data_IF_850022634830
#
_entry.id   IF_850022634830
#
_cell.length_a   1.000
_cell.length_b   1.000
_cell.length_c   1.000
_cell.angle_alpha   90.00
_cell.angle_beta   90.00
_cell.angle_gamma   90.00
#
_symmetry.space_group_name_H-M   'P 1'
#
loop_
_entity.id
_entity.type
_entity.pdbx_description
1 polymer ?
#
# COMPACT_ATOMS: atom_id res chain seq x y z
N UNK A 1 30.20 0.36 -48.52
CA UNK A 1 29.77 -0.78 -46.90
C UNK A 1 28.35 0.01 -46.50
N UNK A 2 27.61 -0.47 -46.36
CA UNK A 2 26.05 0.11 -46.38
C UNK A 2 25.66 -0.73 -45.14
N UNK A 3 25.79 0.18 -43.67
CA UNK A 3 25.38 0.18 -42.17
C UNK A 3 23.96 -0.10 -42.62
N UNK A 4 23.08 -0.92 -42.14
CA UNK A 4 21.81 -1.33 -41.89
C UNK A 4 21.16 -0.89 -40.05
N UNK A 5 20.72 0.07 -39.87
CA UNK A 5 20.17 0.56 -38.68
C UNK A 5 19.01 -0.42 -38.72
N UNK A 6 18.75 -1.30 -38.22
CA UNK A 6 17.59 -1.95 -37.17
C UNK A 6 17.15 -1.42 -36.25
N UNK A 7 15.21 -0.82 -36.74
CA UNK A 7 14.70 -0.21 -35.87
C UNK A 7 14.00 -1.33 -35.20
N UNK A 8 14.06 -1.61 -33.82
CA UNK A 8 13.77 -2.72 -32.95
C UNK A 8 12.39 -1.83 -32.64
N UNK A 9 11.06 -1.55 -33.08
CA UNK A 9 10.01 -1.42 -32.68
C UNK A 9 9.05 -2.36 -31.85
N UNK A 10 9.18 -2.15 -30.83
CA UNK A 10 8.69 -2.55 -29.64
C UNK A 10 6.78 -2.39 -29.63
N UNK A 11 6.31 -3.76 -30.37
CA UNK A 11 5.02 -2.90 -30.32
C UNK A 11 4.57 -3.52 -28.95
N UNK A 12 4.11 -2.66 -27.88
CA UNK A 12 2.74 -2.60 -26.70
C UNK A 12 1.64 -2.69 -27.27
N UNK A 13 1.16 -4.24 -27.14
CA UNK A 13 -0.10 -4.89 -27.22
C UNK A 13 -0.92 -4.47 -26.04
N UNK A 14 -1.45 -3.01 -26.02
CA UNK A 14 -2.59 -3.40 -25.44
C UNK A 14 -3.29 -3.85 -25.19
N UNK A 15 -3.71 -5.46 -24.76
CA UNK A 15 -4.81 -6.18 -24.89
C UNK A 15 -5.80 -5.17 -23.86
N UNK A 16 -7.01 -5.14 -24.44
CA UNK A 16 -8.26 -4.39 -24.01
C UNK A 16 -9.06 -5.31 -22.74
N UNK A 17 -8.31 -4.94 -21.85
CA UNK A 17 -9.38 -5.50 -20.51
C UNK A 17 -10.59 -5.55 -20.85
N UNK A 18 -10.96 -6.44 -20.78
CA UNK A 18 -12.72 -6.61 -20.84
C UNK A 18 -13.00 -6.43 -19.39
N UNK A 19 -14.13 -5.56 -18.95
CA UNK A 19 -14.44 -5.37 -17.52
C UNK A 19 -15.25 -7.16 -17.37
N UNK A 20 -14.48 -7.46 -16.24
CA UNK A 20 -14.63 -8.74 -15.64
C UNK A 20 -13.81 -10.01 -15.55
N UNK A 21 -12.45 -9.72 -16.32
CA UNK A 21 -11.42 -10.53 -15.95
C UNK A 21 -10.63 -10.11 -14.68
N UNK A 22 -11.04 -11.57 -13.63
CA UNK A 22 -10.47 -11.38 -11.99
C UNK A 22 -8.83 -11.89 -12.58
N UNK A 23 -7.93 -11.11 -12.05
CA UNK A 23 -6.29 -10.97 -11.85
C UNK A 23 -5.84 -10.94 -10.53
N UNK A 24 -5.51 -11.54 -9.91
CA UNK A 24 -4.76 -11.62 -8.61
C UNK A 24 -3.74 -10.95 -8.38
N UNK A 25 -3.94 -10.35 -7.08
CA UNK A 25 -2.60 -9.56 -7.35
C UNK A 25 -1.11 -9.98 -7.24
N UNK A 26 -0.43 -9.75 -7.73
CA UNK A 26 1.45 -10.64 -7.99
C UNK A 26 1.62 -10.04 -6.23
N UNK A 27 2.39 -11.90 -5.86
CA UNK A 27 2.50 -11.57 -4.93
C UNK A 27 4.39 -11.63 -4.67
N UNK A 28 5.07 -11.47 -3.02
CA UNK A 28 6.34 -11.53 -2.89
C UNK A 28 6.39 -12.30 -2.12
N UNK A 29 7.16 -13.10 -2.23
CA UNK A 29 7.81 -14.55 -0.58
C UNK A 29 8.37 -13.75 0.73
N UNK A 30 7.58 -14.13 1.43
CA UNK A 30 8.46 -13.92 2.52
C UNK A 30 8.92 -15.05 3.08
N UNK A 31 10.39 -15.39 3.76
CA UNK A 31 10.44 -17.23 4.30
C UNK A 31 10.41 -16.45 5.79
N UNK A 32 9.91 -18.12 6.27
CA UNK A 32 9.91 -18.83 7.94
C UNK A 32 11.26 -17.87 8.30
N UNK A 33 10.93 -17.72 9.56
CA UNK A 33 11.95 -17.50 10.59
C UNK A 33 11.80 -16.22 11.35
N UNK A 34 12.84 -16.02 12.18
CA UNK A 34 12.81 -15.08 13.01
C UNK A 34 13.09 -13.63 12.60
N UNK A 35 12.46 -12.68 12.97
CA UNK A 35 12.57 -11.19 12.36
C UNK A 35 12.91 -10.09 13.67
N UNK A 36 13.13 -8.63 13.58
CA UNK A 36 12.99 -8.19 15.18
C UNK A 36 11.41 -7.34 14.72
N UNK A 37 10.43 -7.10 15.34
CA UNK A 37 9.46 -6.31 15.33
C UNK A 37 9.66 -5.49 16.46
N UNK A 38 8.69 -4.09 16.04
CA UNK A 38 8.82 -3.29 16.48
C UNK A 38 9.67 -1.78 16.57
N UNK A 39 10.01 -1.13 17.52
CA UNK A 39 10.92 -0.16 17.41
C UNK A 39 12.00 0.33 18.57
N UNK A 40 13.04 0.68 18.85
CA UNK A 40 13.98 1.12 19.57
C UNK A 40 13.95 2.66 19.76
N UNK A 41 14.24 3.14 20.92
CA UNK A 41 14.52 4.14 21.23
C UNK A 41 14.62 5.58 20.21
N UNK A 42 15.65 4.84 19.65
CA UNK A 42 16.64 5.71 19.04
C UNK A 42 16.08 6.13 17.48
N UNK A 43 15.13 4.48 16.94
CA UNK A 43 14.44 4.92 15.74
C UNK A 43 12.81 5.82 16.16
N UNK A 44 12.59 5.75 17.26
CA UNK A 44 11.51 6.52 18.10
C UNK A 44 11.48 8.11 17.44
N UNK A 45 12.63 8.17 18.43
CA UNK A 45 12.94 9.88 18.31
C UNK A 45 13.79 10.12 16.95
N UNK A 46 14.32 8.87 16.34
CA UNK A 46 14.44 9.77 14.36
C UNK A 46 13.27 10.19 14.27
N UNK A 47 12.16 9.25 14.38
CA UNK A 47 10.63 9.34 13.82
C UNK A 47 10.54 11.02 14.57
N UNK A 48 10.19 11.15 15.38
CA UNK A 48 10.17 12.51 15.96
C UNK A 48 10.72 13.80 15.41
N UNK A 49 12.15 13.41 15.15
CA UNK A 49 12.99 14.13 14.27
C UNK A 49 12.59 14.93 12.90
N UNK A 50 11.86 13.27 12.26
CA UNK A 50 11.39 13.69 10.79
C UNK A 50 10.46 14.46 10.98
N UNK A 51 9.14 14.24 11.19
CA UNK A 51 8.30 15.09 11.56
C UNK A 51 8.39 16.68 11.47
N UNK A 52 9.32 16.87 13.06
CA UNK A 52 9.67 18.17 13.55
C UNK A 52 9.94 19.36 12.23
N UNK A 53 11.27 18.29 11.74
CA UNK A 53 11.63 19.17 10.35
C UNK A 53 11.10 19.06 8.89
N UNK A 54 9.85 18.07 8.87
CA UNK A 54 9.08 18.04 7.98
C UNK A 54 7.61 19.06 8.24
N UNK A 55 6.90 19.06 9.20
CA UNK A 55 6.10 20.06 9.59
C UNK A 55 6.59 21.46 10.19
N UNK A 56 7.59 21.27 10.63
CA UNK A 56 8.11 22.76 12.06
C UNK A 56 7.48 22.87 13.37
N UNK A 57 6.84 21.55 13.72
CA UNK A 57 6.27 21.81 15.05
C UNK A 57 6.38 20.53 15.54
N UNK A 58 6.43 20.21 16.80
CA UNK A 58 6.79 19.01 17.30
C UNK A 58 5.20 18.37 17.80
N UNK A 59 3.90 18.60 17.39
CA UNK A 59 2.88 18.09 17.49
C UNK A 59 2.98 16.27 17.86
N UNK A 60 3.50 15.89 17.10
CA UNK A 60 3.90 14.15 16.93
C UNK A 60 4.66 13.69 18.42
N UNK A 61 5.35 14.32 18.83
CA UNK A 61 6.13 14.23 19.83
C UNK A 61 5.25 14.61 21.43
N UNK A 62 4.50 15.74 21.61
CA UNK A 62 4.04 16.17 22.38
C UNK A 62 2.53 15.45 22.76
N UNK A 63 2.13 14.69 21.58
CA UNK A 63 1.19 13.75 21.24
C UNK A 63 1.44 12.42 21.64
N UNK A 64 3.12 11.97 21.76
CA UNK A 64 3.21 10.94 21.71
C UNK A 64 2.98 9.83 20.53
N UNK A 65 2.67 9.91 19.50
CA UNK A 65 2.70 8.97 18.94
C UNK A 65 3.47 7.48 18.44
N UNK A 66 4.72 7.81 18.05
CA UNK A 66 5.63 6.54 18.41
C UNK A 66 5.64 5.94 19.34
N UNK A 67 5.13 6.20 20.97
CA UNK A 67 5.11 6.12 22.04
C UNK A 67 4.48 4.43 22.00
N UNK A 68 3.29 4.29 20.90
CA UNK A 68 2.34 3.24 20.95
C UNK A 68 2.87 2.21 20.26
N UNK A 69 4.34 2.17 19.97
CA UNK A 69 5.29 1.41 19.05
C UNK A 69 5.58 0.28 20.33
N UNK A 70 5.95 -0.99 19.62
CA UNK A 70 6.01 -1.74 20.46
C UNK A 70 7.48 -1.83 20.27
N UNK A 71 8.16 -2.41 21.79
CA UNK A 71 9.45 -2.23 22.00
C UNK A 71 10.21 -3.44 21.38
N UNK A 72 11.48 -3.83 20.76
CA UNK A 72 12.25 -4.44 19.44
C UNK A 72 12.11 -5.55 20.51
N UNK A 73 11.70 -6.59 19.27
CA UNK A 73 12.00 -8.05 20.34
C UNK A 73 11.89 -9.04 19.00
N UNK A 74 12.32 -10.23 18.95
CA UNK A 74 12.33 -11.13 18.30
C UNK A 74 11.24 -12.12 18.17
N UNK A 75 10.46 -12.25 16.94
CA UNK A 75 9.71 -12.37 16.56
C UNK A 75 9.64 -13.78 15.45
N UNK A 76 9.17 -15.19 15.76
CA UNK A 76 9.30 -16.12 14.84
C UNK A 76 8.08 -16.16 14.05
N UNK A 77 8.18 -16.04 12.63
CA UNK A 77 6.49 -16.29 12.11
C UNK A 77 7.14 -17.57 10.55
N UNK A 78 5.83 -18.18 10.34
CA UNK A 78 5.40 -19.03 9.14
C UNK A 78 6.29 -17.76 8.41
N UNK A 79 6.22 -18.85 6.85
CA UNK A 79 6.63 -18.47 5.46
C UNK A 79 5.09 -17.99 4.87
N UNK A 80 5.14 -17.05 4.06
CA UNK A 80 3.98 -16.73 3.83
C UNK A 80 4.32 -15.44 2.41
N UNK A 81 2.93 -15.48 1.40
CA UNK A 81 2.98 -14.65 1.01
C UNK A 81 2.32 -13.29 0.61
N UNK A 82 2.46 -12.07 0.10
CA UNK A 82 1.63 -11.03 0.19
C UNK A 82 1.80 -10.59 -0.86
N UNK A 83 0.60 -9.69 -0.90
CA UNK A 83 0.55 -9.11 -2.60
C UNK A 83 2.05 -7.95 -2.26
N UNK A 84 2.57 -7.92 -3.68
CA UNK A 84 3.85 -6.75 -3.86
C UNK A 84 3.23 -5.03 -3.55
N UNK A 85 1.82 -4.70 -4.16
CA UNK A 85 1.46 -3.63 -3.96
C UNK A 85 0.25 -3.73 -3.54
N UNK A 86 -0.32 -2.58 -2.97
CA UNK A 86 -1.98 -2.87 -2.78
C UNK A 86 -3.16 -3.27 -3.50
N UNK A 87 -3.71 -3.34 -3.67
CA UNK A 87 -4.83 -4.26 -3.69
C UNK A 87 -5.51 -2.37 -4.82
N UNK A 88 -5.35 -3.17 -6.23
CA UNK A 88 -5.51 -1.84 -7.26
C UNK A 88 -7.09 -1.78 -7.67
N UNK A 89 -7.81 -0.26 -7.63
CA UNK A 89 -9.55 -0.35 -8.17
C UNK A 89 -9.54 -0.85 -9.36
N UNK A 90 -8.96 -1.25 -10.07
CA UNK A 90 -9.17 -2.53 -11.14
C UNK A 90 -9.69 -4.15 -10.62
N UNK A 91 -8.48 -4.55 -9.49
CA UNK A 91 -8.53 -5.92 -9.14
C UNK A 91 -10.10 -5.61 -8.22
N UNK A 92 -10.21 -4.27 -7.30
CA UNK A 92 -11.84 -4.54 -6.52
C UNK A 92 -12.67 -4.35 -7.41
N UNK A 93 -12.98 -3.60 -8.65
CA UNK A 93 -13.56 -3.64 -9.44
C UNK A 93 -14.13 -5.08 -10.02
N UNK A 94 -13.19 -6.00 -10.31
CA UNK A 94 -13.09 -7.29 -10.54
C UNK A 94 -14.16 -8.21 -9.36
N UNK A 95 -14.12 -7.57 -7.87
CA UNK A 95 -14.60 -8.30 -7.08
C UNK A 95 -16.07 -7.83 -6.68
N UNK A 96 -16.42 -6.39 -7.22
CA UNK A 96 -17.46 -5.63 -7.01
C UNK A 96 -18.87 -6.47 -8.51
N UNK A 97 -18.13 -6.44 -9.55
CA UNK A 97 -18.90 -7.01 -10.84
C UNK A 97 -19.12 -8.66 -10.45
N UNK A 98 -18.02 -9.52 -9.84
CA UNK A 98 -18.46 -10.64 -9.48
C UNK A 98 -19.91 -10.73 -8.67
N UNK A 99 -19.97 -9.76 -7.59
CA UNK A 99 -20.47 -10.09 -5.98
C UNK A 99 -21.44 -9.91 -6.01
N UNK A 100 -21.92 -7.99 -6.51
CA UNK A 100 -22.27 -6.93 -5.97
C UNK A 100 -22.55 -6.39 -4.91
N UNK A 101 -21.02 -6.57 -4.39
CA UNK A 101 -20.74 -5.54 -3.42
C UNK A 101 -20.49 -4.18 -3.06
N UNK A 102 -21.29 -3.93 -2.42
CA UNK A 102 -21.36 -2.15 -2.66
C UNK A 102 -19.75 -1.36 -2.63
N UNK A 103 -19.76 -0.67 -3.91
CA UNK A 103 -18.97 0.22 -4.51
C UNK A 103 -18.16 1.10 -3.15
N UNK A 104 -16.91 1.16 -2.68
CA UNK A 104 -16.18 2.12 -2.19
C UNK A 104 -16.64 3.73 -1.80
N UNK A 105 -16.98 3.92 -0.65
CA UNK A 105 -17.44 5.25 -0.32
C UNK A 105 -17.23 5.47 0.87
N UNK A 106 -17.43 6.61 1.38
CA UNK A 106 -17.88 7.34 2.81
C UNK A 106 -18.55 8.42 2.79
N UNK A 107 -19.71 8.70 3.76
CA UNK A 107 -19.96 9.66 3.77
C UNK A 107 -20.00 10.54 4.47
N UNK A 108 -20.19 12.55 4.51
CA UNK A 108 -19.79 13.14 5.63
C UNK A 108 -19.88 12.90 7.04
N UNK A 109 -20.68 12.49 7.82
CA UNK A 109 -20.70 12.30 8.79
C UNK A 109 -19.73 11.21 9.15
N UNK A 110 -19.63 9.82 8.21
CA UNK A 110 -18.69 9.21 8.96
C UNK A 110 -17.20 9.74 9.04
N UNK A 111 -16.84 10.57 7.59
CA UNK A 111 -16.20 11.41 7.51
C UNK A 111 -15.19 11.83 8.63
N UNK A 112 -16.45 12.85 9.46
CA UNK A 112 -15.85 14.04 10.18
C UNK A 112 -16.28 13.35 11.26
N UNK A 113 -16.67 12.14 11.78
CA UNK A 113 -16.14 11.05 12.95
C UNK A 113 -14.78 10.85 13.13
N UNK A 114 -13.69 10.73 11.99
CA UNK A 114 -12.75 10.56 11.94
C UNK A 114 -11.65 11.23 12.55
N UNK A 115 -12.24 12.78 12.73
CA UNK A 115 -11.74 13.68 13.47
C UNK A 115 -10.02 14.19 12.72
N UNK A 116 -10.09 13.51 11.06
CA UNK A 116 -9.14 13.63 10.26
C UNK A 116 -8.80 15.74 10.06
N UNK A 117 -7.58 15.76 9.65
CA UNK A 117 -7.41 17.36 9.02
C UNK A 117 -7.89 17.63 7.96
N UNK A 118 -8.54 16.33 7.32
CA UNK A 118 -8.73 16.47 5.71
C UNK A 118 -10.26 17.05 5.60
N UNK A 119 -10.64 17.94 4.99
CA UNK A 119 -12.27 18.15 4.46
C UNK A 119 -12.56 16.78 4.16
N UNK A 120 -14.43 16.71 3.95
CA UNK A 120 -14.89 15.88 3.59
C UNK A 120 -14.74 15.65 1.58
N UNK A 121 -14.51 16.81 1.66
CA UNK A 121 -14.50 16.95 -0.23
C UNK A 121 -13.51 16.71 -1.16
N UNK A 122 -12.04 16.08 -0.21
CA UNK A 122 -11.14 15.77 -0.48
C UNK A 122 -11.42 13.82 -1.21
N UNK A 123 -12.42 13.41 -0.49
CA UNK A 123 -12.67 11.53 -0.81
C UNK A 123 -13.47 11.96 -1.93
N UNK A 124 -14.33 12.99 -2.23
CA UNK A 124 -15.14 12.85 -3.54
C UNK A 124 -14.64 12.44 -5.05
N UNK A 125 -12.90 12.94 -5.02
CA UNK A 125 -12.28 12.17 -6.54
C UNK A 125 -11.75 11.02 -6.34
N UNK A 126 -12.19 10.26 -5.44
CA UNK A 126 -11.75 8.70 -5.03
C UNK A 126 -12.66 7.88 -5.23
N UNK A 127 -14.39 8.57 -4.95
CA UNK A 127 -15.59 7.45 -4.98
C UNK A 127 -15.83 7.32 -6.26
N UNK A 128 -16.54 5.96 -5.95
CA UNK A 128 -16.86 5.42 -7.16
C UNK A 128 -18.21 5.71 -7.38
N UNK A 129 -18.60 5.61 -8.87
CA UNK A 129 -19.37 6.46 -9.70
C UNK A 129 -20.18 5.31 -10.80
N UNK A 130 -21.60 5.09 -10.25
CA UNK A 130 -22.10 4.14 -10.98
C UNK A 130 -21.86 2.36 -10.61
N UNK A 131 -20.94 2.24 -9.44
CA UNK A 131 -20.11 0.90 -9.22
C UNK A 131 -18.59 0.92 -10.27
N UNK A 132 -18.61 2.04 -10.59
CA UNK A 132 -16.95 1.86 -11.54
C UNK A 132 -15.74 2.76 -10.79
N UNK A 133 -14.80 2.37 -11.04
CA UNK A 133 -13.38 3.30 -10.49
C UNK A 133 -13.72 4.80 -10.90
N UNK A 134 -12.75 5.60 -10.55
CA UNK A 134 -12.65 6.99 -10.85
C UNK A 134 -11.71 6.42 -12.11
N UNK A 135 -11.97 7.32 -12.93
CA UNK A 135 -11.54 7.47 -14.52
C UNK A 135 -10.23 7.49 -14.78
N UNK A 136 -9.24 6.72 -15.08
CA UNK A 136 -7.77 7.11 -15.02
C UNK A 136 -7.04 6.55 -13.91
N UNK A 137 -7.73 5.65 -13.00
CA UNK A 137 -7.33 5.30 -11.82
C UNK A 137 -7.51 3.61 -11.61
N UNK A 138 -7.66 3.20 -12.40
CA UNK A 138 -7.47 1.73 -12.93
C UNK A 138 -6.35 0.96 -11.56
N UNK A 139 -5.18 1.22 -12.08
CA UNK A 139 -4.21 0.90 -11.11
C UNK A 139 -3.55 1.82 -10.10
N UNK A 140 -4.28 2.47 -9.75
CA UNK A 140 -4.33 3.28 -8.31
C UNK A 140 -5.23 2.64 -7.41
N UNK A 141 -4.50 2.34 -5.78
CA UNK A 141 -4.86 2.00 -4.93
C UNK A 141 -6.27 1.91 -4.72
N UNK A 142 -6.88 0.93 -4.60
CA UNK A 142 -8.58 1.41 -3.70
C UNK A 142 -8.28 1.53 -2.39
N UNK A 143 -8.86 2.88 -2.63
CA UNK A 143 -9.56 3.57 -1.15
C UNK A 143 -10.80 3.86 -1.13
N UNK A 144 -11.45 4.40 0.56
CA UNK A 144 -12.60 4.28 0.76
C UNK A 144 -13.31 2.84 1.20
N UNK A 145 -12.46 1.83 1.39
CA UNK A 145 -12.74 0.63 1.90
C UNK A 145 -13.03 0.18 3.44
N UNK A 146 -13.78 -0.31 3.97
CA UNK A 146 -13.61 -0.83 4.97
C UNK A 146 -13.22 -1.84 5.51
N UNK A 147 -12.44 -2.03 6.65
CA UNK A 147 -11.50 -3.69 7.30
C UNK A 147 -13.13 -4.65 6.49
N UNK A 148 -14.38 -4.58 7.07
CA UNK A 148 -14.78 -5.49 6.56
C UNK A 148 -15.40 -5.91 4.89
N UNK A 149 -14.87 -4.77 4.49
CA UNK A 149 -14.93 -5.20 2.63
C UNK A 149 -13.47 -5.68 2.40
N UNK A 150 -12.30 -5.41 2.86
CA UNK A 150 -11.35 -5.54 2.22
C UNK A 150 -11.06 -7.26 3.06
N UNK A 151 -11.76 -7.94 4.45
CA UNK A 151 -12.15 -8.93 4.24
C UNK A 151 -13.11 -10.14 3.89
N UNK A 152 -14.07 -9.21 3.04
CA UNK A 152 -15.43 -10.08 2.18
C UNK A 152 -14.48 -9.70 0.74
N UNK A 153 -12.82 -8.99 0.23
CA UNK A 153 -13.17 -9.16 -0.89
C UNK A 153 -11.50 -10.69 -1.02
N UNK A 154 -10.70 -10.65 0.34
CA UNK A 154 -9.77 -11.75 0.56
C UNK A 154 -10.63 -13.63 0.71
N UNK A 155 -11.65 -13.38 1.23
CA UNK A 155 -12.45 -13.97 1.11
C UNK A 155 -13.18 -14.61 -0.26
N UNK A 156 -13.49 -13.85 -0.86
CA UNK A 156 -14.18 -13.88 -2.20
C UNK A 156 -12.71 -14.41 -2.99
N UNK A 157 -11.66 -13.50 -3.29
CA UNK A 157 -10.07 -13.62 -3.30
C UNK A 157 -10.00 -15.19 -3.37
N UNK A 158 -10.28 -15.66 -2.22
CA UNK A 158 -9.77 -17.36 -2.14
C UNK A 158 -10.86 -18.53 -2.99
N UNK A 159 -12.11 -18.03 -3.13
CA UNK A 159 -13.04 -18.68 -3.23
C UNK A 159 -12.73 -19.02 -4.90
N UNK A 160 -12.47 -18.00 -5.77
CA UNK A 160 -11.95 -17.37 -7.06
C UNK A 160 -10.38 -18.09 -7.64
N UNK A 161 -9.52 -18.03 -6.44
CA UNK A 161 -7.90 -18.28 -6.88
C UNK A 161 -8.20 -20.09 -6.17
N UNK A 162 -8.83 -20.57 -5.47
CA UNK A 162 -8.66 -21.52 -4.62
C UNK A 162 -7.55 -21.29 -3.52
N UNK A 163 -6.51 -20.79 -3.56
CA UNK A 163 -5.69 -20.51 -2.44
C UNK A 163 -6.30 -19.33 -1.28
N UNK A 164 -5.43 -19.70 0.00
CA UNK A 164 -5.91 -19.14 0.99
C UNK A 164 -5.11 -17.84 1.00
N UNK A 165 -5.86 -16.72 0.91
CA UNK A 165 -6.50 -15.30 0.71
C UNK A 165 -6.64 -14.73 2.18
N UNK A 166 -6.09 -13.86 3.10
CA UNK A 166 -6.23 -13.39 4.12
C UNK A 166 -5.42 -11.61 4.25
N UNK A 167 -6.09 -10.92 5.09
CA UNK A 167 -4.93 -9.50 5.86
C UNK A 167 -3.67 -10.41 5.93
N UNK A 168 -3.19 -9.76 6.15
CA UNK A 168 -1.87 -10.07 6.80
C UNK A 168 -2.16 -9.19 8.53
N UNK A 169 -1.15 -10.18 9.60
CA UNK A 169 -1.50 -9.93 10.42
C UNK A 169 -0.18 -8.12 10.90
N UNK A 170 -0.40 -7.77 11.97
CA UNK A 170 0.61 -6.74 12.07
C UNK A 170 1.94 -6.88 12.06
N UNK A 171 2.18 -7.97 12.60
CA UNK A 171 3.71 -8.86 12.49
C UNK A 171 4.17 -9.06 11.03
N UNK A 172 3.38 -9.57 10.10
CA UNK A 172 3.29 -10.23 8.99
C UNK A 172 3.42 -8.98 7.90
N UNK A 173 3.20 -7.99 7.81
CA UNK A 173 2.72 -6.51 7.79
C UNK A 173 4.40 -6.31 7.59
N UNK A 174 4.88 -6.21 9.20
CA UNK A 174 5.88 -5.46 9.42
C UNK A 174 7.13 -5.89 8.76
N UNK A 175 7.67 -7.52 8.94
CA UNK A 175 8.29 -8.46 8.24
C UNK A 175 8.73 -8.06 6.67
N UNK A 176 7.14 -8.17 6.06
CA UNK A 176 7.28 -7.93 4.56
C UNK A 176 7.61 -6.48 4.71
N UNK A 177 7.76 -5.74 4.88
CA UNK A 177 8.10 -4.09 4.81
C UNK A 177 9.40 -3.92 5.26
N UNK A 178 9.78 -4.51 6.65
CA UNK A 178 11.15 -3.93 6.92
C UNK A 178 12.44 -4.91 6.96
N UNK A 179 12.07 -6.39 6.88
CA UNK A 179 12.99 -7.40 6.80
C UNK A 179 13.14 -7.87 7.88
N UNK A 180 13.76 -8.82 7.79
CA UNK A 180 14.35 -9.72 9.25
C UNK A 180 14.94 -8.99 10.03
N UNK A 181 15.70 -7.52 10.04
CA UNK A 181 16.52 -6.88 10.64
C UNK A 181 15.53 -5.70 11.34
N UNK A 182 14.57 -5.74 10.71
CA UNK A 182 14.03 -4.77 11.58
C UNK A 182 14.39 -3.18 10.91
N UNK A 183 14.69 -2.93 9.60
CA UNK A 183 15.30 -1.71 8.79
C UNK A 183 14.24 -0.55 8.88
N UNK A 184 14.61 0.77 9.28
CA UNK A 184 13.71 1.96 9.94
C UNK A 184 12.82 2.48 8.65
N UNK A 185 13.07 2.09 7.63
CA UNK A 185 12.47 2.26 6.33
C UNK A 185 12.53 1.06 5.44
N UNK A 186 11.84 0.56 4.58
CA UNK A 186 11.31 -0.67 3.28
C UNK A 186 13.01 -0.63 3.23
N UNK A 187 13.60 0.58 2.30
CA UNK A 187 15.04 0.18 1.81
C UNK A 187 15.97 0.42 2.86
N UNK A 188 16.05 0.77 3.82
CA UNK A 188 17.22 0.78 4.70
C UNK A 188 17.02 1.68 6.13
N UNK A 189 18.58 2.40 6.27
CA UNK A 189 18.19 3.17 7.79
C UNK A 189 18.33 4.55 7.57
N UNK A 190 18.13 5.22 6.30
CA UNK A 190 17.78 6.57 6.04
C UNK A 190 16.76 6.69 5.12
N UNK A 191 16.28 7.63 5.97
CA UNK A 191 14.95 8.49 5.11
C UNK A 191 14.88 9.03 3.98
N UNK A 192 14.35 8.92 2.61
CA UNK A 192 14.53 9.56 1.60
C UNK A 192 13.55 9.40 1.00
N UNK A 193 13.21 10.40 0.53
CA UNK A 193 11.68 11.06 -0.14
C UNK A 193 11.36 10.81 -1.39
N UNK A 194 12.20 10.18 -2.18
CA UNK A 194 11.96 10.20 -3.37
C UNK A 194 11.65 8.38 -3.64
N UNK A 195 11.78 7.68 -2.80
CA UNK A 195 11.49 6.30 -2.46
C UNK A 195 10.08 6.06 -1.88
N UNK A 196 8.82 7.51 -1.73
CA UNK A 196 7.82 6.85 -1.24
C UNK A 196 7.13 7.92 -1.92
N UNK A 197 5.47 7.62 -1.72
CA UNK A 197 4.59 9.17 -2.00
C UNK A 197 4.13 9.40 -0.30
N UNK A 198 4.48 10.70 -0.47
CA UNK A 198 4.20 11.11 0.87
C UNK A 198 4.20 12.72 0.98
N UNK A 199 3.84 12.99 1.85
CA UNK A 199 3.35 14.43 2.08
C UNK A 199 4.81 15.25 2.16
N UNK A 200 5.91 15.23 2.32
CA UNK A 200 7.48 15.69 2.02
C UNK A 200 7.62 15.50 0.66
N UNK A 201 6.99 15.18 -0.45
CA UNK A 201 7.59 15.20 -1.61
C UNK A 201 6.39 15.16 -3.02
N UNK A 202 5.21 14.97 -2.04
CA UNK A 202 4.03 14.88 -3.10
C UNK A 202 3.83 13.66 -3.42
N UNK A 203 2.80 13.15 -4.77
CA UNK A 203 1.92 14.64 -5.16
C UNK A 203 0.29 14.37 -4.36
N UNK A 204 0.79 14.51 -2.91
CA UNK A 204 -0.48 15.06 -2.52
C UNK A 204 -1.97 14.13 -2.70
N UNK A 205 -1.83 12.61 -3.67
CA UNK A 205 -2.59 12.02 -4.24
C UNK A 205 -2.13 10.78 -3.95
N UNK A 206 -2.78 9.91 -4.76
CA UNK A 206 -2.34 8.21 -5.03
C UNK A 206 -1.85 8.21 -6.14
N UNK A 207 -0.79 7.55 -6.27
CA UNK A 207 -0.29 7.10 -7.45
C UNK A 207 -0.82 5.97 -8.11
N UNK A 208 -0.43 5.58 -9.20
CA UNK A 208 -0.45 3.92 -10.00
C UNK A 208 0.27 3.50 -9.17
N UNK A 209 0.04 2.02 -8.80
CA UNK A 209 0.95 1.30 -7.64
C UNK A 209 2.28 0.93 -8.15
N UNK A 210 2.97 0.71 -7.23
CA UNK A 210 4.61 0.50 -7.58
C UNK A 210 5.32 1.22 -8.99
N UNK A 211 4.98 2.80 -8.52
CA UNK A 211 6.36 3.70 -8.95
C UNK A 211 7.30 4.07 -8.19
N UNK A 212 7.77 3.38 -6.91
CA UNK A 212 8.43 3.53 -6.13
C UNK A 212 9.60 2.50 -6.15
N UNK A 213 9.90 2.28 -6.80
CA UNK A 213 10.91 0.86 -7.46
C UNK A 213 11.62 0.32 -6.15
N UNK A 214 12.79 1.90 -6.32
CA UNK A 214 13.53 2.05 -5.32
C UNK A 214 13.39 1.89 -3.82
N UNK A 215 12.12 2.02 -3.82
CA UNK A 215 11.43 2.12 -2.03
C UNK A 215 10.76 0.19 -1.60
N UNK A 216 11.42 -0.37 -2.55
CA UNK A 216 10.95 -1.62 -2.37
C UNK A 216 11.73 -2.43 -1.02
N UNK A 217 11.03 -2.92 -0.25
CA UNK A 217 11.64 -3.41 1.09
C UNK A 217 12.52 -4.62 0.55
N UNK A 218 13.29 -5.05 1.43
CA UNK A 218 14.45 -6.15 1.63
C UNK A 218 13.61 -7.65 0.53
N UNK A 219 12.02 -7.74 0.64
CA UNK A 219 11.46 -9.00 -0.20
C UNK A 219 10.47 -8.40 -1.29
N UNK A 220 11.12 -7.15 -1.99
CA UNK A 220 10.48 -6.76 -2.96
C UNK A 220 9.17 -6.23 -3.04
N UNK A 221 8.42 -5.92 -1.81
CA UNK A 221 7.08 -5.33 -1.40
C UNK A 221 7.50 -4.30 -1.95
N UNK A 222 6.42 -3.03 -2.32
CA UNK A 222 6.65 -1.70 -3.12
C UNK A 222 5.41 -1.40 -2.21
N UNK A 223 5.42 0.10 -2.25
CA UNK A 223 4.56 1.02 -1.47
C UNK A 223 4.22 0.76 -0.27
N UNK A 224 5.38 0.21 0.43
CA UNK A 224 5.04 -0.27 2.44
C UNK A 224 4.92 1.05 2.69
N UNK A 225 5.55 1.95 2.27
CA UNK A 225 6.02 3.28 3.19
C UNK A 225 5.22 4.31 1.77
N UNK A 226 3.89 5.18 2.92
CA UNK A 226 3.30 6.08 2.24
C UNK A 226 1.85 5.67 1.22
N UNK A 227 1.91 6.14 0.27
CA UNK A 227 0.56 6.10 -1.02
C UNK A 227 -0.93 5.99 -0.26
N UNK A 228 -1.31 5.45 0.43
CA UNK A 228 -2.53 5.40 0.94
C UNK A 228 -2.98 5.35 2.58
#
# INVERSE_FOLDING_TARGET
MKTFLAILSILLFSVPVTAGEMFPPVTVEVPAGLFLVGSDRQEKEYGYWLDEQAYGHSVTRQNKWYENEVARQPVDLPGFHISKTPVTNAQYAAFIAATGHPAPTVDQVTWQSYGLIHPYERTLKFQWLEGRPPKGRADHPVVLISHKSAEAYVRWLSRETGDKWRLPTAAEWEKAARGTNGNAFPWGSKFAPDKLNSHDNGPFETTAVGQYETGASPFGMLDAAGQV
#
